data_IF_689912433435
#
_entry.id   IF_689912433435
#
_cell.length_a   1.000
_cell.length_b   1.000
_cell.length_c   1.000
_cell.angle_alpha   90.00
_cell.angle_beta   90.00
_cell.angle_gamma   90.00
#
_symmetry.space_group_name_H-M   'P 1'
#
loop_
_entity.id
_entity.type
_entity.pdbx_description
1 polymer ?
#
# COMPACT_ATOMS: atom_id res chain seq x y z
N UNK A 1 6.61 7.59 2.67
CA UNK A 1 6.21 5.85 2.47
C UNK A 1 5.78 6.02 0.83
N UNK A 2 5.37 6.35 -0.14
CA UNK A 2 5.21 6.61 -1.44
C UNK A 2 6.11 7.20 -1.99
N UNK A 3 6.76 7.96 -1.46
CA UNK A 3 8.02 8.80 -2.19
C UNK A 3 8.90 8.36 -2.36
N UNK A 4 9.76 8.52 -3.99
CA UNK A 4 10.90 7.90 -3.87
C UNK A 4 11.98 8.19 -2.88
N UNK A 5 11.96 9.32 -2.69
CA UNK A 5 13.23 9.84 -1.30
C UNK A 5 12.76 9.19 -0.16
N UNK A 6 11.94 8.71 0.34
CA UNK A 6 11.15 7.88 1.62
C UNK A 6 11.82 6.58 0.89
N UNK A 7 11.73 5.96 -0.15
CA UNK A 7 12.15 4.69 -0.26
C UNK A 7 14.03 4.83 -0.66
N UNK A 8 14.79 5.78 -1.16
CA UNK A 8 16.09 5.76 -0.89
C UNK A 8 16.26 5.72 0.51
N UNK A 9 15.93 6.49 1.14
CA UNK A 9 16.36 6.70 2.73
C UNK A 9 16.04 5.46 3.19
N UNK A 10 15.29 4.53 3.16
CA UNK A 10 14.72 3.39 3.53
C UNK A 10 16.07 2.41 2.78
N UNK A 11 16.27 2.33 1.63
CA UNK A 11 17.75 1.47 1.39
C UNK A 11 19.01 1.59 1.83
N UNK A 12 18.96 3.38 1.63
CA UNK A 12 20.35 3.82 3.12
C UNK A 12 20.48 3.35 4.13
N UNK A 13 19.31 2.98 4.62
CA UNK A 13 19.55 2.27 6.58
C UNK A 13 18.95 3.80 7.18
N UNK A 14 18.81 4.87 6.66
CA UNK A 14 18.48 6.27 7.42
C UNK A 14 17.22 5.99 7.89
N UNK A 15 16.26 5.49 7.19
CA UNK A 15 14.82 4.92 7.84
C UNK A 15 14.50 3.24 7.75
N UNK A 16 14.45 2.84 9.08
CA UNK A 16 14.11 1.38 9.08
C UNK A 16 13.01 0.36 8.26
N UNK A 17 11.91 0.88 7.71
CA UNK A 17 11.15 0.52 7.39
C UNK A 17 10.23 2.07 6.92
N UNK A 18 8.93 1.76 5.72
CA UNK A 18 8.11 2.65 6.14
C UNK A 18 6.55 1.61 5.06
N UNK A 19 5.55 2.47 5.52
CA UNK A 19 4.67 1.92 4.46
C UNK A 19 3.97 2.50 3.29
N UNK A 20 3.86 1.46 1.87
CA UNK A 20 3.34 1.75 1.23
C UNK A 20 1.92 1.82 0.79
N UNK A 21 1.24 2.86 1.05
CA UNK A 21 -0.21 2.66 0.63
C UNK A 21 -0.48 2.14 -0.96
N UNK A 22 -1.41 1.39 -1.35
CA UNK A 22 -1.83 1.13 -2.40
C UNK A 22 -3.17 2.38 -2.58
N UNK A 23 -2.82 3.16 -3.42
CA UNK A 23 -4.18 4.25 -3.47
C UNK A 23 -5.11 3.92 -3.99
N UNK A 24 -5.38 3.13 -5.37
CA UNK A 24 -6.20 2.25 -6.49
C UNK A 24 -6.87 1.47 -5.38
N UNK A 25 -5.92 0.42 -4.57
CA UNK A 25 -7.24 -0.16 -3.77
C UNK A 25 -8.18 0.51 -2.10
N UNK A 26 -6.99 1.77 -2.10
CA UNK A 26 -7.70 2.42 -0.99
C UNK A 26 -9.44 3.06 -1.54
N UNK A 27 -9.59 3.62 -2.90
CA UNK A 27 -10.37 3.87 -3.42
C UNK A 27 -11.78 2.72 -3.74
N UNK A 28 -10.31 1.41 -4.48
CA UNK A 28 -11.82 0.57 -5.09
C UNK A 28 -12.23 -0.07 -3.41
N UNK A 29 -11.36 -0.96 -2.42
CA UNK A 29 -12.12 -2.11 -1.45
C UNK A 29 -13.58 -1.25 -1.11
N UNK A 30 -13.60 -0.11 -0.54
CA UNK A 30 -14.84 0.69 0.10
C UNK A 30 -15.96 0.75 -0.78
N UNK A 31 -15.78 0.81 -1.68
CA UNK A 31 -16.78 0.19 -3.54
C UNK A 31 -16.96 -0.60 -3.10
N UNK A 32 -15.95 -1.83 -3.10
CA UNK A 32 -16.61 -3.48 -3.59
C UNK A 32 -17.23 -3.99 -2.04
N UNK A 33 -16.94 -3.84 -1.10
CA UNK A 33 -18.00 -3.99 0.40
C UNK A 33 -19.53 -3.54 -0.02
N UNK A 34 -19.61 -2.35 -0.26
CA UNK A 34 -20.77 -1.94 -0.31
C UNK A 34 -21.33 -2.33 -1.42
N UNK A 35 -21.20 -2.97 -2.39
CA UNK A 35 -21.56 -3.52 -3.54
C UNK A 35 -22.42 -4.76 -2.86
N UNK A 36 -20.95 -5.49 -1.73
CA UNK A 36 -21.66 -7.17 -1.40
C UNK A 36 -23.08 -6.43 -0.36
N UNK A 37 -22.60 -6.11 0.47
CA UNK A 37 -23.95 -5.24 1.20
C UNK A 37 -24.78 -4.68 0.29
N UNK A 38 -25.13 -4.32 -0.53
CA UNK A 38 -26.48 -3.95 -1.91
C UNK A 38 -26.97 -5.29 -1.68
N UNK A 39 -26.21 -6.69 -2.53
CA UNK A 39 -26.66 -7.46 -2.31
C UNK A 39 -27.46 -8.48 -1.54
N UNK A 40 -26.81 -8.04 -0.47
CA UNK A 40 -27.78 -8.54 1.02
C UNK A 40 -26.53 -9.67 1.59
N UNK A 41 -25.29 -9.76 0.99
CA UNK A 41 -24.10 -10.11 1.89
C UNK A 41 -23.61 -10.15 2.73
N UNK A 42 -22.97 -10.12 3.56
CA UNK A 42 -22.65 -9.99 5.02
C UNK A 42 -21.22 -8.83 4.67
N UNK A 43 -21.31 -8.18 4.95
CA UNK A 43 -19.76 -7.18 5.37
C UNK A 43 -18.91 -7.37 6.62
N UNK A 44 -17.61 -7.77 6.88
CA UNK A 44 -17.34 -7.40 8.30
C UNK A 44 -16.01 -7.41 8.83
N UNK A 45 -15.20 -7.01 7.66
CA UNK A 45 -13.60 -7.05 7.47
C UNK A 45 -13.10 -5.09 7.63
N UNK A 46 -12.30 -5.51 8.67
CA UNK A 46 -11.07 -3.67 8.54
C UNK A 46 -10.52 -4.32 7.25
N UNK A 47 -10.20 -3.11 6.23
CA UNK A 47 -9.61 -3.70 5.12
C UNK A 47 -7.59 -2.66 4.94
N UNK A 48 -7.04 -3.33 5.43
CA UNK A 48 -6.19 -2.21 5.41
C UNK A 48 -5.24 -2.35 3.97
N UNK A 49 -4.82 -1.25 3.55
CA UNK A 49 -4.24 -0.92 1.68
C UNK A 49 -3.27 -0.73 1.90
N UNK A 50 -1.98 -1.24 2.87
CA UNK A 50 -0.81 -0.62 2.67
C UNK A 50 0.21 -1.94 3.01
N UNK A 51 1.03 -1.83 2.39
CA UNK A 51 2.28 -2.66 3.09
C UNK A 51 3.63 -2.54 3.88
N UNK A 52 4.48 -3.06 4.66
CA UNK A 52 5.76 -2.32 5.14
C UNK A 52 6.50 -2.73 4.18
N UNK A 53 7.55 -2.25 3.99
CA UNK A 53 8.64 -2.48 3.40
C UNK A 53 10.05 -2.05 4.23
N UNK A 54 11.07 -2.49 3.98
CA UNK A 54 12.24 -2.04 4.31
C UNK A 54 13.19 -2.37 3.43
N UNK A 55 14.63 -2.72 3.65
CA UNK A 55 16.12 -2.29 3.14
C UNK A 55 16.08 -3.76 2.09
N UNK A 56 15.20 -4.71 2.30
CA UNK A 56 15.33 -6.35 1.46
C UNK A 56 14.10 -6.53 0.53
N UNK A 57 13.00 -5.10 0.84
CA UNK A 57 11.92 -5.61 0.03
C UNK A 57 11.71 -4.26 -0.81
N UNK A 58 12.88 -3.38 -0.80
CA UNK A 58 12.42 -1.70 -1.38
C UNK A 58 12.62 -1.60 -2.55
N UNK A 59 13.42 -2.73 -3.40
CA UNK A 59 13.66 -2.58 -4.94
C UNK A 59 12.36 -2.85 -5.87
N UNK A 60 11.08 -3.52 -5.46
CA UNK A 60 10.13 -2.90 -6.36
C UNK A 60 9.50 -1.78 -6.44
N UNK A 61 9.59 -1.18 -5.24
CA UNK A 61 8.86 0.17 -5.23
C UNK A 61 10.26 1.28 -5.76
N UNK A 62 11.24 1.15 -5.92
CA UNK A 62 12.08 1.97 -6.68
C UNK A 62 12.06 1.97 -8.43
N UNK A 63 11.63 0.44 -8.34
CA UNK A 63 11.15 0.35 -10.17
C UNK A 63 10.46 1.39 -10.80
N UNK A 64 9.67 1.51 -9.84
CA UNK A 64 7.90 2.34 -10.19
C UNK A 64 8.22 3.67 -10.64
N UNK A 65 9.29 4.15 -10.14
CA UNK A 65 9.54 5.36 -10.58
C UNK A 65 10.64 5.93 -11.98
N UNK A 66 11.08 4.83 -12.11
CA UNK A 66 12.29 3.97 -13.67
C UNK A 66 11.35 4.64 -14.46
N UNK A 67 10.21 5.15 -14.81
CA UNK A 67 9.43 4.74 -16.30
C UNK A 67 9.60 6.54 -16.53
#
# INVERSE_FOLDING_TARGET
GNSRETAESVKAGFVNAAAWQFPSAQGFMPVALLGLAAAGEPIGYDIHTFSLYDASSVEPILKLYDK
#
